data_IF_615950516401
#
_entry.id   IF_615950516401
#
_cell.length_a   1.000
_cell.length_b   1.000
_cell.length_c   1.000
_cell.angle_alpha   90.00
_cell.angle_beta   90.00
_cell.angle_gamma   90.00
#
_symmetry.space_group_name_H-M   'P 1'
#
loop_
_entity.id
_entity.type
_entity.pdbx_description
1 polymer ?
#
# COMPACT_ATOMS: atom_id res chain seq x y z
N UNK A 1 21.41 -27.33 -24.06
CA UNK A 1 21.31 -27.06 -23.18
C UNK A 1 19.80 -26.11 -23.19
N UNK A 2 19.26 -26.77 -22.49
CA UNK A 2 17.67 -26.03 -22.52
C UNK A 2 17.52 -24.91 -21.55
N UNK A 3 17.39 -23.77 -21.65
CA UNK A 3 17.87 -22.58 -21.12
C UNK A 3 16.59 -22.39 -20.70
N UNK A 4 16.58 -22.87 -19.49
CA UNK A 4 15.32 -22.91 -18.09
C UNK A 4 14.67 -21.51 -18.61
N UNK A 5 13.42 -21.02 -19.18
CA UNK A 5 13.45 -20.42 -19.28
C UNK A 5 12.33 -19.52 -17.82
N UNK A 6 12.48 -18.83 -17.05
CA UNK A 6 12.47 -18.16 -16.10
C UNK A 6 10.60 -18.04 -16.02
N UNK A 7 9.98 -18.20 -15.40
CA UNK A 7 8.35 -18.24 -15.53
C UNK A 7 8.19 -17.21 -15.27
N UNK A 8 6.86 -16.65 -15.36
CA UNK A 8 6.43 -15.10 -15.17
C UNK A 8 6.88 -14.76 -13.98
N UNK A 9 6.01 -14.91 -12.81
CA UNK A 9 6.43 -14.79 -11.64
C UNK A 9 7.96 -14.70 -10.93
N UNK A 10 8.58 -15.93 -11.55
CA UNK A 10 9.90 -15.88 -11.36
C UNK A 10 10.80 -14.98 -11.82
N UNK A 11 10.51 -14.04 -13.11
CA UNK A 11 10.74 -12.86 -13.64
C UNK A 11 10.85 -11.68 -12.84
N UNK A 12 8.93 -11.79 -12.71
CA UNK A 12 8.75 -10.59 -11.75
C UNK A 12 9.60 -10.49 -9.92
N UNK A 13 9.78 -11.90 -9.83
CA UNK A 13 10.46 -11.95 -8.44
C UNK A 13 11.73 -11.25 -8.57
N UNK A 14 12.55 -12.01 -9.71
CA UNK A 14 14.10 -11.68 -9.48
C UNK A 14 14.50 -9.77 -9.40
N UNK A 15 13.54 -9.48 -10.64
CA UNK A 15 13.30 -7.86 -10.61
C UNK A 15 12.98 -7.47 -9.27
N UNK A 16 12.26 -8.02 -8.95
CA UNK A 16 11.49 -6.82 -7.49
C UNK A 16 12.91 -7.20 -6.32
N UNK A 17 13.27 -8.47 -6.13
CA UNK A 17 14.92 -8.70 -5.44
C UNK A 17 15.87 -7.82 -5.88
N UNK A 18 16.32 -8.04 -6.92
CA UNK A 18 17.11 -6.99 -7.53
C UNK A 18 17.22 -5.45 -7.21
N UNK A 19 15.82 -4.64 -7.34
CA UNK A 19 15.62 -3.88 -7.09
C UNK A 19 15.51 -3.56 -5.59
N UNK A 20 15.03 -4.26 -4.57
CA UNK A 20 15.14 -4.27 -3.05
C UNK A 20 16.99 -4.15 -2.96
N UNK A 21 17.18 -5.03 -3.25
CA UNK A 21 19.20 -5.02 -2.94
C UNK A 21 19.51 -3.58 -3.48
N UNK A 22 19.42 -3.45 -4.33
CA UNK A 22 20.03 -2.28 -5.05
C UNK A 22 19.58 -0.55 -4.06
N UNK A 23 18.51 -1.09 -4.14
CA UNK A 23 18.39 0.15 -2.60
C UNK A 23 19.10 0.46 -1.58
N UNK A 24 19.27 -1.29 -0.94
CA UNK A 24 19.98 -1.11 0.45
C UNK A 24 21.31 -1.38 0.09
N UNK A 25 21.91 -0.87 -1.17
CA UNK A 25 23.40 -0.88 -1.70
C UNK A 25 23.85 0.79 -1.33
N UNK A 26 22.79 1.34 -2.43
CA UNK A 26 23.14 2.73 -2.34
C UNK A 26 22.70 3.91 -1.65
N UNK A 27 21.64 3.08 -0.64
CA UNK A 27 21.21 4.36 -0.05
C UNK A 27 21.63 4.37 1.24
N UNK A 28 21.85 5.22 2.27
CA UNK A 28 22.36 5.11 3.44
C UNK A 28 21.24 4.77 4.51
N UNK A 29 20.01 5.26 4.22
CA UNK A 29 18.96 4.85 5.52
C UNK A 29 17.46 4.61 4.54
N UNK A 30 17.42 3.84 3.91
CA UNK A 30 16.46 3.19 3.26
C UNK A 30 15.13 2.67 4.70
N UNK A 31 13.73 2.84 4.26
CA UNK A 31 12.63 2.71 4.64
C UNK A 31 12.26 2.06 3.91
N UNK A 32 10.98 0.84 4.35
CA UNK A 32 10.10 0.03 3.98
C UNK A 32 8.82 0.93 4.35
N UNK A 33 7.65 0.91 3.77
CA UNK A 33 6.54 1.68 3.35
C UNK A 33 5.59 0.40 3.98
N UNK A 34 5.05 -0.21 5.30
CA UNK A 34 4.55 -0.88 5.81
C UNK A 34 2.84 -0.52 5.65
N UNK A 35 2.08 -0.68 4.66
CA UNK A 35 0.95 -0.11 4.67
C UNK A 35 -0.13 -1.89 5.47
N UNK A 36 0.19 -2.87 5.49
CA UNK A 36 -0.55 -3.94 6.04
C UNK A 36 -1.09 -4.29 4.85
N UNK A 37 -1.61 -3.63 3.25
CA UNK A 37 -1.99 -4.28 2.22
C UNK A 37 -1.45 -5.64 1.34
N UNK A 38 -2.18 -6.60 0.79
CA UNK A 38 -1.27 -7.37 -0.60
C UNK A 38 -0.49 -6.91 -1.06
N UNK A 39 0.07 -5.44 -1.19
CA UNK A 39 1.01 -5.25 -2.17
C UNK A 39 1.97 -5.32 -1.34
N UNK A 40 1.97 -4.58 0.26
CA UNK A 40 2.83 -4.35 1.05
C UNK A 40 3.50 -5.78 1.89
N UNK A 41 2.74 -6.62 1.76
CA UNK A 41 2.68 -8.10 2.06
C UNK A 41 3.52 -8.75 1.49
N UNK A 42 3.63 -8.99 -0.09
CA UNK A 42 4.35 -9.25 -0.79
C UNK A 42 5.62 -8.39 -0.68
N UNK A 43 5.78 -7.05 -0.77
CA UNK A 43 7.00 -6.70 -0.84
C UNK A 43 7.98 -7.12 0.38
N UNK A 44 7.32 -7.22 1.38
CA UNK A 44 7.97 -7.39 2.56
C UNK A 44 8.18 -8.91 2.41
N UNK A 45 7.69 -10.55 2.08
CA UNK A 45 7.98 -11.60 1.47
C UNK A 45 9.27 -11.04 0.68
N UNK A 46 8.94 -10.50 -0.40
CA UNK A 46 10.51 -10.28 -1.49
C UNK A 46 11.38 -9.47 -0.66
N UNK A 47 11.44 -8.70 0.47
CA UNK A 47 12.56 -8.10 1.17
C UNK A 47 12.97 -9.32 2.12
N UNK A 48 12.48 -9.88 2.85
CA UNK A 48 12.76 -11.29 3.53
C UNK A 48 13.33 -11.95 2.58
N UNK A 49 13.10 -12.82 1.26
CA UNK A 49 13.84 -12.89 0.21
C UNK A 49 14.93 -12.99 -0.21
N UNK A 50 15.26 -11.37 -0.50
CA UNK A 50 16.15 -10.82 -0.57
C UNK A 50 17.25 -10.67 -0.27
N UNK A 51 17.54 -10.76 1.34
CA UNK A 51 18.21 -10.64 2.67
C UNK A 51 18.46 -11.93 3.53
N UNK A 52 17.67 -13.09 2.74
CA UNK A 52 18.22 -14.67 3.55
C UNK A 52 19.01 -15.37 3.16
N UNK A 53 19.58 -15.62 4.72
CA UNK A 53 19.14 -16.15 6.09
C UNK A 53 18.69 -14.33 6.87
N UNK A 54 19.61 -13.21 6.77
CA UNK A 54 19.61 -12.08 7.48
C UNK A 54 18.43 -11.85 7.61
N UNK A 55 18.14 -10.89 8.27
CA UNK A 55 16.77 -9.32 8.03
C UNK A 55 16.99 -8.55 6.85
N UNK A 56 16.27 -7.89 6.32
CA UNK A 56 16.11 -6.79 5.79
C UNK A 56 17.03 -5.80 6.53
N UNK A 57 18.01 -4.88 5.91
CA UNK A 57 18.74 -4.06 6.43
C UNK A 57 17.99 -2.75 6.80
N UNK A 58 16.74 -2.74 7.02
CA UNK A 58 16.32 -1.51 7.48
C UNK A 58 14.48 -1.69 7.43
N UNK A 59 14.52 -0.65 8.69
CA UNK A 59 12.84 -0.56 9.00
C UNK A 59 12.15 -0.30 8.31
N UNK A 60 10.48 -0.94 8.99
CA UNK A 60 9.21 -1.05 8.56
C UNK A 60 9.23 0.56 8.98
N UNK A 61 8.03 1.25 7.94
CA UNK A 61 7.31 2.33 8.72
C UNK A 61 6.01 2.28 8.11
N UNK A 62 4.97 2.42 9.47
CA UNK A 62 3.51 2.29 9.34
C UNK A 62 2.73 3.00 9.49
N UNK A 63 2.77 4.72 8.55
CA UNK A 63 1.94 5.21 9.18
C UNK A 63 0.26 4.97 9.71
N UNK A 64 0.48 5.37 10.65
CA UNK A 64 -1.05 4.92 11.66
C UNK A 64 -1.71 6.56 11.13
N UNK A 65 -2.90 6.47 10.84
CA UNK A 65 -4.33 7.51 10.50
C UNK A 65 -5.27 7.21 11.45
N UNK A 66 -5.07 6.62 12.57
CA UNK A 66 -5.98 6.32 13.68
C UNK A 66 -7.32 5.80 13.21
N UNK A 67 -7.19 5.76 11.96
CA UNK A 67 -8.48 5.60 11.29
C UNK A 67 -8.42 3.58 10.60
N UNK A 68 -7.89 3.03 11.58
CA UNK A 68 -7.76 1.55 10.70
C UNK A 68 -8.51 0.42 11.14
N UNK A 69 -9.03 -0.33 10.41
CA UNK A 69 -9.58 -1.65 11.09
C UNK A 69 -8.31 -2.27 11.78
N UNK A 70 -9.26 -3.24 12.88
CA UNK A 70 -8.85 -3.66 14.01
C UNK A 70 -8.12 -4.79 13.81
N UNK A 71 -8.48 -5.33 12.77
CA UNK A 71 -7.98 -6.56 12.30
C UNK A 71 -6.48 -5.86 11.49
N UNK A 72 -6.58 -5.13 10.85
CA UNK A 72 -5.08 -4.52 10.22
C UNK A 72 -4.31 -4.12 11.48
N UNK A 73 -4.51 -3.85 12.19
CA UNK A 73 -3.87 -3.23 13.23
C UNK A 73 -2.74 -4.71 14.27
N UNK A 74 -3.65 -5.86 14.11
CA UNK A 74 -3.36 -6.63 15.03
C UNK A 74 -2.64 -8.06 14.08
N UNK A 75 -2.66 -7.73 12.82
CA UNK A 75 -2.30 -8.76 11.88
C UNK A 75 -0.75 -7.83 11.70
N UNK A 76 -0.50 -6.65 11.72
CA UNK A 76 0.37 -5.78 11.64
C UNK A 76 1.08 -6.57 12.62
N UNK A 77 0.84 -6.36 14.01
CA UNK A 77 2.32 -6.31 15.36
C UNK A 77 2.17 -7.94 15.08
N UNK A 78 1.54 -8.96 15.04
CA UNK A 78 1.65 -10.42 14.51
C UNK A 78 2.76 -10.65 14.07
N UNK A 79 2.54 -9.96 12.91
CA UNK A 79 3.70 -10.17 11.77
C UNK A 79 4.96 -9.50 12.20
N UNK A 80 5.06 -8.49 12.27
CA UNK A 80 5.94 -7.69 13.12
C UNK A 80 7.24 -8.63 13.66
N UNK A 81 6.82 -9.25 14.89
CA UNK A 81 6.76 -9.79 15.71
C UNK A 81 7.32 -11.14 15.67
N UNK A 82 6.78 -12.09 15.02
CA UNK A 82 6.73 -13.28 14.44
C UNK A 82 7.94 -13.27 13.48
N UNK A 83 8.32 -12.06 12.68
CA UNK A 83 9.41 -11.94 11.94
C UNK A 83 10.41 -11.54 12.23
N UNK A 84 10.59 -10.83 14.06
CA UNK A 84 11.66 -10.02 14.64
C UNK A 84 12.16 -8.60 13.59
N UNK A 85 10.46 -8.24 13.38
CA UNK A 85 11.32 -7.15 12.02
C UNK A 85 11.08 -5.45 13.48
N UNK A 86 12.06 -4.73 12.65
CA UNK A 86 11.48 -2.89 13.55
C UNK A 86 10.61 -2.46 12.41
N UNK A 87 9.78 -2.32 13.64
CA UNK A 87 8.85 -1.12 13.27
C UNK A 87 8.57 -0.03 13.72
N UNK A 88 8.41 0.82 12.99
CA UNK A 88 8.22 2.19 13.31
C UNK A 88 6.55 2.62 12.65
N UNK A 89 6.09 2.82 13.88
CA UNK A 89 4.69 3.72 13.77
C UNK A 89 5.21 5.07 13.80
N UNK A 90 4.14 5.83 13.19
CA UNK A 90 4.27 7.30 13.54
C UNK A 90 2.89 7.59 12.85
N UNK A 91 2.46 8.41 13.75
CA UNK A 91 0.95 9.13 13.59
C UNK A 91 1.28 10.78 13.37
N UNK A 92 0.08 11.21 12.93
CA UNK A 92 0.58 12.54 13.21
C UNK A 92 -0.29 13.68 14.27
N UNK A 93 0.70 14.58 15.35
CA UNK A 93 0.30 14.67 16.36
C UNK A 93 -0.92 15.59 16.42
N UNK A 94 -0.45 16.81 15.74
CA UNK A 94 -1.29 17.53 15.52
C UNK A 94 -2.77 17.41 14.87
N UNK A 95 -3.01 16.43 13.98
CA UNK A 95 -4.08 15.69 13.65
C UNK A 95 -4.82 15.34 14.79
N UNK A 96 -3.98 14.29 15.13
CA UNK A 96 -4.10 13.50 16.87
C UNK A 96 -5.70 14.75 17.88
N UNK A 97 -4.35 15.60 17.74
CA UNK A 97 -4.92 16.93 18.66
C UNK A 97 -6.12 17.49 18.23
N UNK A 98 -6.05 17.77 17.13
CA UNK A 98 -7.15 18.86 16.67
C UNK A 98 -8.69 17.63 16.28
N UNK A 99 -8.37 16.48 16.56
CA UNK A 99 -9.24 15.25 16.10
C UNK A 99 -10.10 15.36 14.98
N UNK A 100 -8.53 15.26 14.08
CA UNK A 100 -9.46 14.88 12.27
C UNK A 100 -9.85 14.11 11.90
N UNK A 101 -10.57 13.72 11.64
CA UNK A 101 -11.25 12.82 11.19
C UNK A 101 -12.30 12.71 9.58
N UNK A 102 -12.64 11.41 9.03
CA UNK A 102 -13.11 11.75 7.61
C UNK A 102 -14.57 12.24 7.91
N UNK A 103 -15.64 12.52 9.17
CA UNK A 103 -16.51 12.33 8.71
C UNK A 103 -16.48 14.03 9.24
N UNK A 104 -16.01 14.91 10.03
CA UNK A 104 -16.49 16.11 10.44
C UNK A 104 -15.48 16.67 9.73
N UNK A 105 -14.20 16.15 8.70
CA UNK A 105 -13.17 16.93 7.96
C UNK A 105 -13.72 16.53 6.34
N UNK A 106 -14.14 15.19 5.85
CA UNK A 106 -14.28 14.81 4.71
C UNK A 106 -12.75 14.00 4.76
N UNK A 107 -12.70 13.38 3.35
CA UNK A 107 -11.94 12.16 3.32
C UNK A 107 -10.51 12.68 2.71
N UNK A 108 -10.51 14.04 2.08
CA UNK A 108 -9.54 14.31 1.20
C UNK A 108 -8.65 15.27 2.47
N UNK A 109 -9.41 16.31 3.32
CA UNK A 109 -8.63 16.93 4.19
C UNK A 109 -8.20 15.77 5.11
N UNK A 110 -8.92 14.87 5.41
CA UNK A 110 -8.42 13.88 6.42
C UNK A 110 -6.70 13.26 6.41
N UNK A 111 -6.91 13.02 4.56
CA UNK A 111 -6.11 12.23 4.19
C UNK A 111 -4.38 13.02 3.79
N UNK A 112 -4.94 14.01 3.36
CA UNK A 112 -3.86 15.10 3.48
C UNK A 112 -3.23 15.17 4.21
N UNK A 113 -3.86 15.33 5.80
CA UNK A 113 -3.52 15.65 6.94
C UNK A 113 -2.71 14.45 8.10
N UNK A 114 -3.75 13.18 7.79
CA UNK A 114 -3.32 12.09 8.52
C UNK A 114 -2.42 10.90 7.84
N UNK A 115 -2.19 11.34 6.65
CA UNK A 115 -1.24 10.36 5.88
C UNK A 115 -0.69 10.95 4.81
N UNK A 116 -0.49 12.20 3.97
CA UNK A 116 0.41 12.65 3.12
C UNK A 116 1.42 13.66 4.36
N UNK A 117 1.09 14.24 5.03
CA UNK A 117 1.79 15.39 5.95
C UNK A 117 2.63 14.28 6.44
N UNK A 118 1.77 13.02 7.47
CA UNK A 118 2.44 12.29 8.59
C UNK A 118 3.41 11.47 8.24
N UNK A 119 3.24 10.84 6.32
CA UNK A 119 4.10 10.41 5.95
C UNK A 119 5.49 11.44 5.58
N UNK A 120 5.31 12.71 5.35
CA UNK A 120 6.61 13.74 5.19
C UNK A 120 7.09 13.67 6.41
N UNK A 121 6.63 14.42 7.42
CA UNK A 121 7.09 14.47 8.50
C UNK A 121 8.13 13.12 9.15
N UNK A 122 7.27 11.65 8.99
CA UNK A 122 8.32 11.06 9.44
C UNK A 122 9.31 10.54 8.21
N UNK A 123 9.60 10.83 7.45
CA UNK A 123 10.51 10.69 6.42
C UNK A 123 11.69 11.66 6.89
N UNK A 124 10.90 12.79 7.16
CA UNK A 124 12.16 14.14 7.58
C UNK A 124 12.78 13.79 9.15
N UNK A 125 12.10 13.28 9.55
CA UNK A 125 12.47 13.23 11.31
C UNK A 125 13.12 12.14 11.39
N UNK A 126 13.42 11.13 10.73
CA UNK A 126 14.12 9.81 10.87
C UNK A 126 15.26 9.99 9.70
N UNK A 127 15.15 10.76 8.78
CA UNK A 127 16.10 11.40 7.71
C UNK A 127 16.61 10.04 6.88
N UNK A 128 15.10 9.98 6.17
CA UNK A 128 15.39 8.75 5.01
C UNK A 128 15.18 8.83 3.72
N UNK A 129 16.51 8.23 3.43
CA UNK A 129 16.59 9.06 1.75
C UNK A 129 16.45 7.81 1.02
N UNK A 130 15.98 6.88 1.15
CA UNK A 130 14.92 5.96 0.19
C UNK A 130 13.70 5.11 0.85
N UNK A 131 12.61 5.37 0.03
CA UNK A 131 11.39 4.97 0.64
C UNK A 131 10.49 3.75 -0.16
N UNK A 132 10.40 3.15 -0.12
CA UNK A 132 9.93 1.53 -1.21
C UNK A 132 8.10 1.69 -0.80
N UNK A 133 7.89 1.46 -1.85
CA UNK A 133 6.82 1.90 -1.89
C UNK A 133 5.71 0.87 -2.74
N UNK A 134 4.71 0.08 -2.15
CA UNK A 134 3.75 -1.28 -3.02
C UNK A 134 2.99 -1.00 -4.03
N UNK A 135 3.42 0.60 -4.49
CA UNK A 135 2.74 0.99 -5.93
C UNK A 135 2.95 0.13 -6.94
N UNK A 136 1.77 0.09 -8.02
CA UNK A 136 2.27 -0.91 -9.38
C UNK A 136 1.27 0.20 -10.77
N UNK A 137 2.13 -0.07 -11.96
CA UNK A 137 1.49 0.69 -12.88
C UNK A 137 0.17 -0.17 -13.34
N UNK A 138 -0.25 -1.08 -12.76
CA UNK A 138 -1.35 -1.50 -13.43
C UNK A 138 -2.69 -0.75 -12.49
N UNK A 139 -2.63 -0.29 -10.99
CA UNK A 139 -3.33 0.01 -10.40
C UNK A 139 -4.23 1.38 -10.98
N UNK A 140 -3.75 2.52 -11.56
CA UNK A 140 -4.20 3.65 -12.14
C UNK A 140 -3.08 3.98 -12.96
N UNK A 141 -3.74 5.00 -13.97
CA UNK A 141 -3.12 5.28 -15.09
C UNK A 141 -1.98 6.42 -14.42
N UNK A 142 -2.47 7.36 -13.60
CA UNK A 142 -1.16 8.20 -13.12
C UNK A 142 0.21 7.56 -12.75
N UNK A 143 0.02 6.37 -12.16
CA UNK A 143 1.19 5.21 -11.54
C UNK A 143 2.07 5.21 -12.76
N UNK A 144 1.57 4.76 -13.96
CA UNK A 144 2.33 4.52 -15.28
C UNK A 144 3.37 5.36 -15.64
N UNK A 145 2.97 7.31 -15.74
CA UNK A 145 3.76 7.97 -15.71
C UNK A 145 5.02 7.87 -14.29
N UNK A 146 5.54 7.45 -13.50
CA UNK A 146 6.13 7.05 -12.41
C UNK A 146 7.27 6.14 -12.94
N UNK A 147 8.69 5.96 -12.48
CA UNK A 147 9.88 5.50 -12.68
C UNK A 147 9.51 4.33 -11.60
N UNK A 148 10.46 3.09 -11.64
CA UNK A 148 10.95 2.28 -10.04
C UNK A 148 11.00 3.03 -9.59
N UNK A 149 12.17 4.18 -9.91
CA UNK A 149 12.96 5.08 -8.70
C UNK A 149 12.62 6.54 -9.23
N UNK A 150 11.49 6.77 -7.86
CA UNK A 150 10.79 7.87 -8.39
C UNK A 150 11.04 9.74 -7.96
N UNK A 151 11.91 10.12 -8.23
CA UNK A 151 12.66 11.27 -7.25
C UNK A 151 11.67 12.38 -7.37
N UNK A 152 12.18 12.55 -5.69
CA UNK A 152 11.22 13.44 -4.60
C UNK A 152 12.00 15.00 -4.65
N UNK A 153 11.55 15.95 -4.66
CA UNK A 153 11.99 17.02 -3.99
C UNK A 153 11.85 16.69 -2.70
N UNK A 154 13.05 18.01 -2.73
CA UNK A 154 13.14 18.28 -0.80
C UNK A 154 11.78 18.87 -0.06
N UNK A 155 10.92 19.13 -0.81
CA UNK A 155 9.72 19.19 -0.12
C UNK A 155 8.78 17.87 -0.60
N UNK A 156 9.25 16.67 -0.85
CA UNK A 156 8.80 15.35 -1.12
C UNK A 156 7.79 15.40 -2.22
N UNK A 157 7.81 16.43 -2.90
CA UNK A 157 6.66 16.52 -4.16
C UNK A 157 7.61 15.29 -5.44
N UNK A 158 6.60 14.99 -5.68
CA UNK A 158 7.43 14.14 -7.39
C UNK A 158 7.87 15.44 -8.52
N UNK A 159 9.06 14.98 -8.97
CA UNK A 159 10.01 15.74 -9.67
C UNK A 159 9.76 14.98 -11.05
N UNK A 160 8.81 15.08 -12.39
CA UNK A 160 8.68 14.46 -13.23
C UNK A 160 10.14 15.00 -14.32
N UNK A 161 10.32 16.28 -14.09
CA UNK A 161 11.38 17.11 -14.75
C UNK A 161 12.80 15.97 -14.50
N UNK A 162 13.02 15.96 -13.48
CA UNK A 162 14.33 14.99 -12.89
C UNK A 162 14.16 13.35 -12.99
N UNK A 163 13.24 12.83 -13.08
CA UNK A 163 13.21 11.14 -13.71
C UNK A 163 14.10 11.01 -14.64
N UNK A 164 14.69 10.06 -14.10
CA UNK A 164 15.75 9.28 -15.24
C UNK A 164 15.70 8.05 -15.92
N UNK A 165 16.30 7.77 -16.87
CA UNK A 165 15.88 6.60 -17.37
C UNK A 165 16.16 5.11 -17.26
N UNK A 166 15.45 3.76 -17.12
CA UNK A 166 16.01 3.22 -16.88
C UNK A 166 15.60 2.13 -17.84
N UNK A 167 16.59 2.10 -18.71
CA UNK A 167 17.25 1.13 -19.46
C UNK A 167 18.24 0.23 -19.22
N UNK A 168 17.63 -0.89 -19.25
CA UNK A 168 18.47 -2.27 -19.43
C UNK A 168 18.37 -2.76 -17.71
N UNK A 169 17.25 -2.22 -17.06
CA UNK A 169 17.15 -2.36 -15.43
C UNK A 169 18.34 -2.18 -15.17
N UNK A 170 18.90 -0.60 -15.11
CA UNK A 170 19.74 0.12 -14.54
C UNK A 170 19.58 0.92 -13.68
N UNK A 171 19.66 1.50 -12.65
CA UNK A 171 18.56 2.48 -11.57
C UNK A 171 19.51 3.49 -11.64
N UNK A 172 19.44 4.45 -11.69
CA UNK A 172 20.21 5.71 -11.41
C UNK A 172 20.23 6.71 -9.87
N UNK A 173 20.28 6.28 -8.65
CA UNK A 173 20.16 6.29 -7.30
C UNK A 173 20.75 7.14 -6.78
N UNK A 174 21.70 8.38 -7.61
CA UNK A 174 22.04 9.81 -7.19
C UNK A 174 21.04 10.96 -6.95
N UNK A 175 21.20 11.15 -5.56
CA UNK A 175 20.12 12.06 -5.11
C UNK A 175 21.04 13.25 -5.17
N UNK A 176 20.36 14.72 -4.79
CA UNK A 176 21.47 15.83 -3.93
C UNK A 176 20.98 15.64 -2.51
N UNK A 177 21.66 16.80 -2.12
CA UNK A 177 21.42 16.62 -0.44
C UNK A 177 19.95 17.47 -0.31
N UNK A 178 18.52 16.78 0.54
CA UNK A 178 17.52 17.28 0.82
C UNK A 178 16.43 16.96 -0.17
N UNK A 179 17.00 15.60 -1.05
CA UNK A 179 16.02 15.05 -2.16
C UNK A 179 16.39 13.85 -1.71
N UNK A 180 14.74 12.64 -1.89
CA UNK A 180 14.67 11.73 -1.82
C UNK A 180 14.10 11.07 -3.04
N UNK A 181 14.22 9.34 -3.34
CA UNK A 181 13.71 8.53 -3.57
C UNK A 181 12.32 7.43 -3.03
N UNK A 182 11.39 7.87 -3.72
CA UNK A 182 10.60 6.30 -4.08
C UNK A 182 10.91 5.56 -4.95
N UNK A 183 10.58 4.16 -4.21
CA UNK A 183 10.98 3.32 -5.06
C UNK A 183 9.95 2.07 -5.28
N UNK A 184 9.43 1.57 -6.17
CA UNK A 184 8.33 0.75 -6.55
C UNK A 184 8.81 -0.65 -6.90
N UNK A 185 9.47 -1.67 -6.35
CA UNK A 185 9.86 -2.84 -6.60
C UNK A 185 8.81 -3.49 -7.26
N UNK A 186 7.65 -3.12 -7.01
CA UNK A 186 6.28 -3.96 -7.61
C UNK A 186 5.93 -3.39 -8.88
N UNK A 187 6.36 -2.46 -9.09
CA UNK A 187 5.45 -1.53 -10.69
C UNK A 187 5.47 -2.36 -11.43
N UNK A 188 5.93 -3.38 -11.97
CA UNK A 188 5.46 -3.77 -12.88
C UNK A 188 4.48 -5.53 -12.72
N UNK A 189 3.92 -5.28 -12.02
CA UNK A 189 3.08 -6.41 -11.74
C UNK A 189 2.20 -6.28 -11.79
N UNK A 190 0.93 -6.60 -12.01
CA UNK A 190 -0.11 -6.91 -11.92
C UNK A 190 -0.77 -7.35 -10.90
N UNK A 191 -2.37 -6.58 -10.86
CA UNK A 191 -3.03 -7.84 -9.42
C UNK A 191 -3.35 -9.06 -9.20
N UNK A 192 -3.42 -9.21 -10.46
CA UNK A 192 -3.74 -10.98 -10.98
C UNK A 192 -2.69 -11.40 -10.35
N UNK A 193 -1.11 -10.91 -10.74
CA UNK A 193 0.36 -11.42 -10.22
C UNK A 193 0.37 -11.47 -8.91
N UNK A 194 0.13 -10.57 -8.28
CA UNK A 194 0.43 -10.16 -6.73
C UNK A 194 -0.81 -11.58 -5.85
N UNK A 195 -1.70 -11.56 -6.43
CA UNK A 195 -2.67 -12.74 -5.56
C UNK A 195 -2.04 -14.08 -6.26
N UNK A 196 -1.76 -14.08 -7.52
CA UNK A 196 -1.46 -15.33 -7.79
C UNK A 196 0.34 -15.81 -7.00
N UNK A 197 0.93 -15.17 -6.77
CA UNK A 197 2.39 -14.94 -6.16
C UNK A 197 1.66 -15.14 -4.19
N UNK A 198 0.78 -14.27 -3.89
CA UNK A 198 0.35 -15.20 -2.25
C UNK A 198 -0.12 -16.04 -2.57
N UNK A 199 -0.55 -16.33 -3.43
CA UNK A 199 -0.78 -18.30 -3.38
C UNK A 199 0.05 -18.74 -3.63
N UNK A 200 0.87 -18.91 -4.75
CA UNK A 200 1.90 -19.79 -4.86
C UNK A 200 2.95 -19.74 -3.58
N UNK A 201 3.10 -18.42 -2.81
CA UNK A 201 4.41 -18.46 -1.57
C UNK A 201 3.56 -18.93 -0.75
N UNK A 202 2.43 -19.05 -0.48
CA UNK A 202 1.74 -18.83 0.90
C UNK A 202 1.67 -17.61 1.65
N UNK A 203 1.84 -16.29 1.25
CA UNK A 203 1.78 -15.33 1.94
C UNK A 203 0.85 -15.08 2.80
N UNK A 204 0.95 -14.96 4.42
CA UNK A 204 0.19 -14.59 5.01
C UNK A 204 -0.58 -13.00 4.61
N UNK A 205 -2.20 -12.70 5.08
CA UNK A 205 -2.33 -11.21 4.99
C UNK A 205 -3.56 -11.25 5.49
N UNK A 206 -3.81 -10.27 5.70
CA UNK A 206 -4.99 -9.71 6.48
C UNK A 206 -6.36 -10.75 6.44
N UNK A 207 -6.73 -11.11 7.44
CA UNK A 207 -8.10 -12.06 6.70
C UNK A 207 -9.29 -10.87 6.15
N UNK A 208 -9.52 -9.31 6.18
CA UNK A 208 -10.83 -9.04 5.42
C UNK A 208 -10.06 -8.99 4.09
N UNK A 209 -9.04 -9.62 3.72
CA UNK A 209 -9.30 -9.98 2.04
C UNK A 209 -10.21 -11.18 1.66
N UNK A 210 -10.53 -12.37 2.92
CA UNK A 210 -10.82 -13.12 2.54
C UNK A 210 -12.88 -13.14 2.82
N UNK A 211 -13.80 -14.21 2.45
CA UNK A 211 -14.78 -13.25 2.04
C UNK A 211 -15.68 -14.37 3.78
N UNK A 212 -16.61 -13.28 4.85
CA UNK A 212 -16.77 -13.51 6.08
C UNK A 212 -18.10 -12.90 5.92
N UNK A 213 -18.90 -13.19 6.81
CA UNK A 213 -20.07 -12.34 7.55
C UNK A 213 -19.75 -11.70 8.27
N UNK A 214 -19.85 -10.43 8.24
CA UNK A 214 -19.42 -9.48 8.36
C UNK A 214 -20.86 -7.96 8.92
N UNK A 215 -21.09 -6.90 10.03
CA UNK A 215 -21.84 -6.09 9.57
C UNK A 215 -21.46 -5.26 9.04
N UNK A 216 -22.33 -4.29 8.12
CA UNK A 216 -21.96 -3.58 6.96
C UNK A 216 -23.19 -2.73 6.42
N UNK A 217 -22.88 -1.42 6.25
CA UNK A 217 -24.19 -0.17 6.13
C UNK A 217 -23.87 0.27 4.75
N UNK A 218 -24.87 -0.05 3.96
CA UNK A 218 -25.03 1.30 2.35
C UNK A 218 -24.90 2.17 2.29
N UNK A 219 -23.78 2.93 1.77
CA UNK A 219 -24.17 4.10 1.35
C UNK A 219 -23.32 4.38 0.28
N UNK A 220 -24.33 5.55 -0.82
CA UNK A 220 -23.58 5.69 -1.86
C UNK A 220 -23.47 4.51 -2.62
N UNK A 221 -23.99 3.30 -2.62
CA UNK A 221 -23.72 2.23 -3.21
C UNK A 221 -22.44 1.82 -2.79
N UNK A 222 -21.87 1.89 -1.70
CA UNK A 222 -20.79 1.35 -1.24
C UNK A 222 -20.89 0.27 0.32
N UNK A 223 -20.58 -0.69 0.23
CA UNK A 223 -20.94 -1.31 1.56
C UNK A 223 -19.68 -1.19 2.53
N UNK A 224 -19.96 -0.11 3.70
CA UNK A 224 -19.06 0.09 4.63
C UNK A 224 -18.92 -1.18 5.88
N UNK A 225 -18.37 -1.11 6.12
CA UNK A 225 -18.02 -2.31 7.17
C UNK A 225 -18.14 -1.33 8.96
N UNK A 226 -18.80 -1.78 9.68
CA UNK A 226 -19.17 -0.98 10.76
C UNK A 226 -17.88 -1.97 11.82
N UNK A 227 -16.55 -2.04 11.59
CA UNK A 227 -15.41 -2.50 12.16
C UNK A 227 -15.88 -1.69 14.27
N UNK A 228 -16.32 -1.05 14.33
CA UNK A 228 -16.07 -0.03 15.89
C UNK A 228 -17.09 0.77 15.87
N UNK A 229 -17.21 0.90 16.81
CA UNK A 229 -18.61 2.29 17.48
C UNK A 229 -18.29 3.99 17.03
N UNK A 230 -17.08 3.81 16.11
CA UNK A 230 -16.93 5.07 15.79
C UNK A 230 -17.57 5.55 14.33
N UNK A 231 -18.05 4.35 13.53
CA UNK A 231 -19.02 5.15 12.41
C UNK A 231 -20.48 5.59 13.43
N UNK A 232 -20.63 6.83 12.78
CA UNK A 232 -21.81 7.41 12.79
C UNK A 232 -22.93 6.78 12.16
N UNK A 233 -24.22 6.23 12.81
CA UNK A 233 -25.16 5.85 11.98
C UNK A 233 -26.28 6.91 12.14
N UNK A 234 -26.78 6.60 10.26
CA UNK A 234 -27.94 7.84 10.71
C UNK A 234 -29.15 7.02 11.07
N UNK A 235 -30.38 8.53 11.08
CA UNK A 235 -31.35 8.31 12.00
C UNK A 235 -32.19 7.24 11.33
N UNK A 236 -32.56 5.87 11.66
CA UNK A 236 -32.98 4.92 10.89
C UNK A 236 -31.97 3.56 10.27
N UNK A 237 -30.53 4.40 10.57
CA UNK A 237 -29.49 2.93 9.72
C UNK A 237 -29.57 2.27 10.77
N UNK A 238 -29.10 0.76 10.52
CA UNK A 238 -28.72 -0.78 10.93
C UNK A 238 -27.83 -1.48 10.05
N UNK A 239 -26.61 -1.94 11.24
CA UNK A 239 -25.96 -2.32 10.34
C UNK A 239 -26.54 -3.67 10.02
N UNK A 240 -26.31 -4.64 8.73
CA UNK A 240 -26.71 -5.77 8.38
C UNK A 240 -25.90 -6.41 8.02
N UNK A 241 -26.10 -7.97 8.35
CA UNK A 241 -24.83 -8.78 8.55
C UNK A 241 -24.97 -9.03 6.81
N UNK A 242 -23.93 -9.18 5.66
CA UNK A 242 -23.67 -9.83 4.91
C UNK A 242 -22.11 -10.31 4.54
N UNK A 243 -22.03 -11.32 3.68
CA UNK A 243 -21.07 -12.21 3.20
C UNK A 243 -20.30 -10.88 2.21
N UNK A 244 -18.88 -10.71 2.90
CA UNK A 244 -18.16 -9.48 2.19
C UNK A 244 -17.17 -9.68 2.00
N UNK A 245 -16.10 -9.03 2.04
CA UNK A 245 -14.36 -9.44 1.18
C UNK A 245 -14.37 -8.13 1.03
N UNK A 246 -12.49 -7.62 1.19
CA UNK A 246 -12.45 -6.57 0.91
C UNK A 246 -11.00 -6.43 -0.65
N UNK A 247 -11.28 -5.99 -1.84
CA UNK A 247 -9.93 -5.88 -2.74
C UNK A 247 -8.73 -5.44 -2.20
N UNK A 248 -8.96 -3.93 -2.05
CA UNK A 248 -8.23 -2.99 -1.24
C UNK A 248 -7.87 -3.04 0.56
N UNK A 249 -7.07 -2.36 0.77
CA UNK A 249 -7.46 -1.81 2.36
C UNK A 249 -6.43 -0.47 2.44
N UNK A 250 -7.37 0.56 2.57
CA UNK A 250 -6.98 1.68 3.33
C UNK A 250 -7.66 2.20 4.56
N UNK A 251 -7.99 3.12 4.90
CA UNK A 251 -8.75 3.87 5.84
C UNK A 251 -10.18 3.37 6.42
N UNK A 252 -10.46 2.94 7.15
CA UNK A 252 -11.47 2.59 7.60
C UNK A 252 -12.13 4.22 8.16
N UNK A 253 -13.72 4.76 7.34
CA UNK A 253 -14.41 4.55 6.83
C UNK A 253 -14.55 4.19 5.36
N UNK A 254 -13.20 4.59 4.85
CA UNK A 254 -12.91 5.26 3.67
C UNK A 254 -12.72 4.30 2.30
N UNK A 255 -12.91 2.89 2.91
CA UNK A 255 -12.63 1.55 2.21
C UNK A 255 -14.13 0.91 2.02
N UNK A 256 -14.61 0.81 1.02
CA UNK A 256 -16.08 -0.43 0.91
C UNK A 256 -15.56 -2.12 0.35
N UNK A 257 -16.17 -2.75 1.18
CA UNK A 257 -16.27 -3.94 1.05
C UNK A 257 -16.93 -4.39 -0.31
N UNK A 258 -16.95 -5.32 -1.14
CA UNK A 258 -17.45 -6.00 -2.00
C UNK A 258 -18.19 -7.35 -1.72
N UNK A 259 -19.40 -7.42 -2.37
CA UNK A 259 -20.12 -8.99 -2.24
C UNK A 259 -19.34 -10.29 -2.47
N UNK A 260 -18.76 -11.10 -2.08
CA UNK A 260 -18.12 -12.34 -2.72
C UNK A 260 -18.56 -13.42 -1.65
N UNK A 261 -18.53 -14.67 -1.97
CA UNK A 261 -18.16 -15.80 -1.11
C UNK A 261 -16.89 -15.86 -1.91
N UNK A 262 -15.85 -16.02 -1.76
CA UNK A 262 -14.64 -16.18 -1.95
C UNK A 262 -13.52 -15.81 -0.83
N UNK A 263 -13.90 -17.10 0.16
CA UNK A 263 -13.05 -17.29 1.57
C UNK A 263 -11.88 -18.03 1.70
N UNK A 264 -11.20 -18.35 0.36
CA UNK A 264 -9.75 -18.93 -0.17
C UNK A 264 -8.66 -18.57 -1.06
N UNK A 265 -8.13 -18.64 -0.78
CA UNK A 265 -7.26 -18.28 -2.26
C UNK A 265 -7.24 -18.29 -3.50
N UNK A 266 -7.60 -19.59 -3.48
CA UNK A 266 -7.86 -20.05 -5.03
C UNK A 266 -9.37 -19.37 -5.48
N UNK A 267 -10.36 -19.18 -5.07
CA UNK A 267 -11.97 -18.28 -4.45
C UNK A 267 -11.33 -16.93 -5.41
N UNK A 268 -10.58 -16.24 -4.95
CA UNK A 268 -10.11 -15.00 -4.64
C UNK A 268 -9.29 -14.78 -6.32
N UNK A 269 -8.01 -15.60 -6.81
CA UNK A 269 -7.50 -15.82 -8.27
C UNK A 269 -8.84 -16.02 -9.06
N UNK A 270 -9.97 -16.97 -8.77
CA UNK A 270 -10.86 -17.08 -9.72
C UNK A 270 -11.16 -15.74 -9.98
N UNK A 271 -11.72 -15.54 -8.77
CA UNK A 271 -12.39 -13.88 -8.75
C UNK A 271 -11.70 -12.90 -9.73
N UNK A 272 -10.55 -12.84 -9.62
CA UNK A 272 -9.91 -11.86 -10.24
C UNK A 272 -9.19 -12.22 -11.91
N UNK A 273 -9.21 -13.45 -11.87
CA UNK A 273 -9.46 -13.89 -13.48
C UNK A 273 -10.96 -13.34 -14.36
N UNK A 274 -12.08 -13.10 -13.77
CA UNK A 274 -13.08 -13.04 -14.10
C UNK A 274 -13.64 -11.33 -13.99
N UNK A 275 -12.73 -10.51 -13.31
CA UNK A 275 -12.72 -9.36 -12.71
C UNK A 275 -12.60 -8.12 -14.35
N UNK A 276 -13.29 -7.21 -14.50
CA UNK A 276 -13.22 -5.95 -15.27
C UNK A 276 -13.03 -5.14 -15.02
N UNK A 277 -12.97 -4.80 -13.48
CA UNK A 277 -13.01 -3.33 -12.73
C UNK A 277 -11.71 -3.05 -11.85
N UNK A 278 -11.29 -2.16 -11.88
CA UNK A 278 -9.98 -1.95 -11.15
C UNK A 278 -10.05 -1.94 -9.35
N UNK A 279 -9.32 -2.60 -8.80
CA UNK A 279 -9.15 -2.84 -7.48
C UNK A 279 -9.38 -1.21 -6.52
N UNK A 280 -9.54 -0.12 -7.16
CA UNK A 280 -9.32 1.05 -6.58
C UNK A 280 -11.15 1.88 -6.62
N UNK A 281 -11.83 1.14 -7.41
CA UNK A 281 -13.40 1.45 -7.29
C UNK A 281 -14.06 1.21 -6.06
N UNK A 282 -13.62 0.48 -5.43
CA UNK A 282 -14.18 0.92 -3.85
C UNK A 282 -13.61 1.97 -2.77
N UNK A 283 -12.58 3.03 -3.17
CA UNK A 283 -12.21 3.59 -2.50
C UNK A 283 -13.16 5.50 -2.96
N UNK A 284 -13.70 5.47 -1.75
CA UNK A 284 -14.02 6.68 -1.78
C UNK A 284 -13.10 8.15 -2.43
N UNK A 285 -12.24 8.07 -1.60
CA UNK A 285 -11.13 8.96 -1.88
C UNK A 285 -10.70 9.52 -3.35
N UNK A 286 -10.71 8.45 -4.45
CA UNK A 286 -10.70 8.23 -6.03
C UNK A 286 -12.16 8.42 -7.14
N UNK A 287 -13.35 9.15 -6.27
CA UNK A 287 -14.30 9.73 -6.33
C UNK A 287 -14.51 11.14 -6.24
N UNK A 288 -13.77 11.54 -5.17
CA UNK A 288 -14.00 12.94 -5.00
C UNK A 288 -13.51 14.24 -5.91
N UNK A 289 -12.56 13.72 -6.98
CA UNK A 289 -11.83 14.94 -8.26
C UNK A 289 -11.39 14.13 -8.80
N UNK A 290 -11.76 14.55 -10.21
CA UNK A 290 -11.05 14.22 -11.44
C UNK A 290 -9.21 14.57 -11.51
N UNK A 291 -8.67 13.19 -11.84
CA UNK A 291 -7.48 13.50 -11.43
C UNK A 291 -6.47 13.78 -9.76
N UNK A 292 -7.06 13.08 -9.29
CA UNK A 292 -6.60 13.36 -7.61
C UNK A 292 -5.69 12.62 -7.03
N UNK A 293 -5.19 11.88 -7.95
CA UNK A 293 -3.70 11.12 -7.43
C UNK A 293 -2.84 11.96 -7.87
N UNK A 294 -2.68 12.31 -9.50
CA UNK A 294 -1.78 13.17 -9.91
C UNK A 294 -1.35 14.72 -9.03
N UNK A 295 -2.54 15.04 -8.43
CA UNK A 295 -2.31 15.88 -7.81
C UNK A 295 -1.69 15.68 -6.49
N UNK A 296 -2.00 14.86 -5.69
CA UNK A 296 -1.84 14.45 -4.79
C UNK A 296 -0.29 13.45 -5.06
N UNK A 297 0.34 13.13 -5.69
CA UNK A 297 2.00 13.01 -6.22
C UNK A 297 2.65 14.25 -6.15
N UNK A 298 2.01 15.02 -6.23
CA UNK A 298 2.37 16.86 -6.67
C UNK A 298 2.61 17.37 -5.11
N UNK A 299 2.15 16.66 -4.19
CA UNK A 299 2.12 16.89 -2.75
C UNK A 299 2.66 15.93 -1.62
N UNK A 300 3.03 15.40 -2.12
CA UNK A 300 4.33 14.05 -1.59
C UNK A 300 3.83 12.77 -1.23
N UNK A 301 2.07 12.77 -1.96
CA UNK A 301 1.35 11.36 -1.78
C UNK A 301 2.20 10.19 -2.39
N UNK A 302 2.09 9.27 -2.57
CA UNK A 302 2.78 8.00 -2.89
C UNK A 302 2.05 7.14 -3.96
#
# INVERSE_FOLDING_TARGET
MSVDRLTHLKRLEAESIHIIREVAAEFSNPVMLYSIGKDSSVMLHLAMKAFYPAKPPFPLLHVDTTWKFREMVKFRDETVARLGLDLIVHTNQDGVAKNINPFDHGSSYYTQVMKTEALKEALTKYGFDAAFGGARRDEEKSRAKERIFSFRTASHGWDPKNQRPELWNLYNARVKKGESIRVFPLSNWTELDIWQYILKENIPIVPLYYAAMRPVVERDGMLIMVDDGRLPLGAGESAEERLVRFRTLGCYPLTGAIESDAATLPEIVREMLIARTSERSGRLIDHDESASMEKKKKEGYF
#
